data_IF_134286367747
#
_entry.id   IF_134286367747
#
_cell.length_a   1.000
_cell.length_b   1.000
_cell.length_c   1.000
_cell.angle_alpha   90.00
_cell.angle_beta   90.00
_cell.angle_gamma   90.00
#
_symmetry.space_group_name_H-M   'P 1'
#
loop_
_entity.id
_entity.type
_entity.pdbx_description
1 polymer ?
#
# COMPACT_ATOMS: atom_id res chain seq x y z
N UNK A 1 3.75 5.23 -15.67
CA UNK A 1 3.59 6.31 -15.26
C UNK A 1 4.65 7.08 -15.37
N UNK A 2 4.95 8.10 -16.32
CA UNK A 2 6.36 9.34 -15.93
C UNK A 2 5.89 9.66 -15.21
N UNK A 3 7.24 10.10 -14.16
CA UNK A 3 7.24 10.66 -13.02
C UNK A 3 7.92 12.03 -13.12
N UNK A 4 7.56 13.08 -13.99
CA UNK A 4 8.86 14.19 -14.18
C UNK A 4 8.66 14.72 -12.68
N UNK A 5 9.80 15.36 -12.66
CA UNK A 5 10.42 16.35 -11.31
C UNK A 5 10.56 15.53 -10.16
N UNK A 6 10.30 13.92 -10.36
CA UNK A 6 10.86 13.43 -8.68
C UNK A 6 12.09 12.47 -9.35
N UNK A 7 12.65 12.12 -8.10
CA UNK A 7 14.05 11.41 -8.68
C UNK A 7 13.43 9.54 -8.41
N UNK A 8 13.82 8.76 -8.48
CA UNK A 8 13.79 7.60 -8.15
C UNK A 8 13.95 7.11 -6.45
N UNK A 9 14.90 7.70 -5.96
CA UNK A 9 15.23 7.75 -4.40
C UNK A 9 13.78 7.98 -3.85
N UNK A 10 14.06 9.42 -4.36
CA UNK A 10 12.44 9.81 -3.97
C UNK A 10 11.16 9.68 -3.43
N UNK A 11 10.70 9.32 -4.57
CA UNK A 11 9.64 7.96 -5.38
C UNK A 11 9.57 6.67 -4.32
N UNK A 12 10.82 5.94 -4.21
CA UNK A 12 11.55 4.80 -3.49
C UNK A 12 10.91 5.11 -1.77
N UNK A 13 11.23 6.25 -1.31
CA UNK A 13 11.21 6.63 0.24
C UNK A 13 10.00 6.69 0.50
N UNK A 14 9.09 7.46 -1.02
CA UNK A 14 7.64 7.91 -0.40
C UNK A 14 7.05 6.52 -0.27
N UNK A 15 7.05 5.50 -1.16
CA UNK A 15 6.19 3.89 -1.24
C UNK A 15 6.75 3.12 0.38
N UNK A 16 7.83 3.63 0.67
CA UNK A 16 8.59 2.93 1.92
C UNK A 16 7.91 4.10 3.36
N UNK A 17 7.63 5.36 3.58
CA UNK A 17 7.64 6.20 4.31
C UNK A 17 6.44 5.69 4.96
N UNK A 18 5.80 5.17 5.74
CA UNK A 18 4.10 4.89 6.31
C UNK A 18 4.25 6.16 7.41
N UNK A 19 4.66 6.44 7.79
CA UNK A 19 4.04 7.87 8.62
C UNK A 19 3.63 8.73 7.85
N UNK A 20 4.62 8.86 6.21
CA UNK A 20 4.26 9.78 5.31
C UNK A 20 3.07 9.35 4.65
N UNK A 21 2.69 7.85 4.63
CA UNK A 21 1.90 7.40 3.97
C UNK A 21 0.65 7.82 4.42
N UNK A 22 0.37 8.21 5.94
CA UNK A 22 -0.96 9.18 6.86
C UNK A 22 -1.57 10.48 6.26
N UNK A 23 -0.04 10.88 5.75
CA UNK A 23 -0.48 12.44 5.28
C UNK A 23 -1.04 12.62 4.00
N UNK A 24 -0.92 12.12 3.27
CA UNK A 24 -1.22 11.86 1.87
C UNK A 24 -2.15 10.94 1.52
N UNK A 25 -2.18 10.02 1.70
CA UNK A 25 -3.47 8.92 1.30
C UNK A 25 -4.72 9.04 2.53
N UNK A 26 -5.51 9.97 1.92
CA UNK A 26 -6.87 10.31 3.03
C UNK A 26 -7.41 8.80 2.61
N UNK A 27 -7.63 7.92 2.18
CA UNK A 27 -8.10 6.73 2.69
C UNK A 27 -7.73 5.97 3.64
N UNK A 28 -6.24 6.07 3.85
CA UNK A 28 -5.71 5.09 5.45
C UNK A 28 -6.86 5.63 6.33
N UNK A 29 -7.17 4.26 6.96
CA UNK A 29 -7.46 4.49 8.45
C UNK A 29 -6.43 4.20 9.21
N UNK A 30 -5.89 3.39 9.24
CA UNK A 30 -4.71 2.64 10.14
C UNK A 30 -3.43 2.28 9.24
N UNK A 31 -2.33 2.32 9.08
CA UNK A 31 -1.22 1.53 8.79
C UNK A 31 -0.20 1.40 9.97
N UNK A 32 0.89 0.26 9.47
CA UNK A 32 1.86 0.01 10.62
C UNK A 32 2.47 -1.20 10.31
N UNK A 33 4.02 -1.14 10.29
CA UNK A 33 4.81 -2.27 10.04
C UNK A 33 4.49 -3.25 12.02
N UNK A 34 3.94 -4.50 11.62
CA UNK A 34 4.08 -5.41 12.72
C UNK A 34 6.02 -6.09 13.09
N UNK A 35 6.48 -6.52 11.99
CA UNK A 35 7.20 -7.14 12.41
C UNK A 35 8.41 -7.04 10.90
N UNK A 36 9.86 -7.59 10.92
CA UNK A 36 10.80 -7.65 9.93
C UNK A 36 11.09 -9.37 9.87
N UNK A 37 10.98 -9.95 8.83
CA UNK A 37 11.43 -11.27 8.26
C UNK A 37 12.96 -11.15 8.17
N UNK A 38 13.61 -10.12 7.21
CA UNK A 38 14.59 -10.14 7.07
C UNK A 38 15.41 -8.72 6.85
N UNK A 39 16.27 -7.95 6.82
CA UNK A 39 17.08 -6.49 6.26
C UNK A 39 16.18 -6.10 5.33
N UNK A 40 15.65 -6.67 4.34
CA UNK A 40 14.51 -6.12 3.06
C UNK A 40 12.97 -6.57 2.96
N UNK A 41 12.26 -7.52 4.12
CA UNK A 41 11.20 -7.73 4.14
C UNK A 41 10.74 -7.78 5.48
N UNK A 42 9.84 -7.50 5.78
CA UNK A 42 8.58 -7.36 6.93
C UNK A 42 7.32 -7.54 6.32
N UNK A 43 6.83 -7.68 7.84
CA UNK A 43 5.05 -7.81 7.85
C UNK A 43 4.52 -6.37 8.18
N UNK A 44 3.56 -6.11 7.30
CA UNK A 44 2.80 -4.99 7.72
C UNK A 44 0.79 -4.62 7.60
N UNK A 45 0.42 -4.18 8.40
CA UNK A 45 -0.92 -4.13 8.38
C UNK A 45 -1.26 -2.29 7.72
N UNK A 46 -2.43 -2.51 7.37
CA UNK A 46 -3.01 -2.11 6.10
C UNK A 46 -3.83 -1.35 6.23
N UNK A 47 -5.37 -0.73 6.81
CA UNK A 47 -6.51 -0.55 6.36
C UNK A 47 -6.97 0.69 5.81
N UNK A 48 -8.10 0.43 5.30
CA UNK A 48 -8.53 1.95 4.10
C UNK A 48 -10.11 1.94 4.24
N UNK A 49 -10.51 3.69 3.62
CA UNK A 49 -12.02 3.40 3.97
C UNK A 49 -12.22 3.53 2.57
N UNK A 50 -13.86 2.58 2.63
CA UNK A 50 -14.72 2.42 1.12
C UNK A 50 -15.70 3.20 0.71
N UNK A 51 -16.28 3.84 0.37
CA UNK A 51 -17.52 3.95 -0.29
C UNK A 51 -18.25 3.99 0.65
N UNK A 52 -19.83 4.81 1.44
CA UNK A 52 -20.48 4.39 1.73
C UNK A 52 -21.17 3.68 1.05
N UNK A 53 -22.47 2.38 0.91
CA UNK A 53 -22.06 1.77 2.28
C UNK A 53 -21.84 0.41 2.54
N UNK A 54 -20.32 0.40 2.00
CA UNK A 54 -19.17 -0.51 1.53
C UNK A 54 -18.62 -0.65 3.06
N UNK A 55 -18.84 -1.59 3.72
CA UNK A 55 -17.73 -1.75 4.76
C UNK A 55 -16.18 -1.73 4.06
N UNK A 56 -15.65 -1.16 5.54
CA UNK A 56 -13.97 -1.10 5.09
C UNK A 56 -13.06 -2.07 4.99
N UNK A 57 -12.59 -1.93 4.16
CA UNK A 57 -10.73 -3.44 4.51
C UNK A 57 -9.62 -3.20 4.91
N UNK A 58 -9.13 -4.51 5.46
CA UNK A 58 -8.13 -4.08 5.41
C UNK A 58 -7.01 -5.63 4.74
N UNK A 59 -5.98 -5.40 4.95
CA UNK A 59 -4.96 -6.38 4.76
C UNK A 59 -3.78 -6.55 5.35
N UNK A 60 -2.90 -7.82 5.50
CA UNK A 60 -1.72 -8.13 6.02
C UNK A 60 -1.06 -8.60 4.84
N UNK A 61 0.06 -8.05 4.77
CA UNK A 61 1.21 -7.87 3.54
C UNK A 61 2.53 -8.54 4.24
N UNK A 62 2.71 -9.55 3.70
CA UNK A 62 4.69 -9.26 3.72
C UNK A 62 5.01 -8.90 2.44
N UNK A 63 6.29 -7.65 2.74
CA UNK A 63 6.82 -6.73 1.70
C UNK A 63 7.72 -7.14 1.60
N UNK A 64 8.46 -7.36 0.53
CA UNK A 64 10.09 -7.20 0.30
C UNK A 64 10.32 -6.41 -0.58
N UNK A 65 11.50 -5.85 -0.75
CA UNK A 65 12.19 -4.76 -1.52
C UNK A 65 13.76 -4.99 -2.44
N UNK A 66 13.50 -4.54 -3.25
CA UNK A 66 15.20 -4.80 -3.54
C UNK A 66 16.01 -3.60 -4.70
N UNK A 67 17.02 -3.35 -4.53
CA UNK A 67 17.37 -1.89 -4.74
C UNK A 67 18.64 -2.75 -5.95
N UNK A 68 18.07 -2.09 -7.74
CA UNK A 68 18.91 -2.48 -8.75
C UNK A 68 19.51 -1.67 -9.24
N UNK A 69 20.56 -1.44 -8.82
CA UNK A 69 21.64 0.21 -9.26
C UNK A 69 20.41 1.07 -9.02
N UNK A 70 20.15 2.04 -9.77
CA UNK A 70 18.89 2.72 -10.60
C UNK A 70 17.90 2.89 -10.26
N UNK A 71 17.45 1.26 -10.27
CA UNK A 71 16.07 0.57 -10.52
C UNK A 71 15.93 0.29 -8.93
N UNK A 72 14.66 0.55 -8.44
CA UNK A 72 13.75 -0.60 -7.47
C UNK A 72 12.40 -1.25 -7.76
N UNK A 73 12.79 -2.35 -6.64
CA UNK A 73 11.29 -3.27 -6.56
C UNK A 73 10.89 -2.98 -5.25
N UNK A 74 9.61 -3.07 -4.84
CA UNK A 74 8.71 -3.43 -3.92
C UNK A 74 7.79 -4.10 -4.27
N UNK A 75 7.50 -5.57 -3.41
CA UNK A 75 6.62 -6.10 -3.69
C UNK A 75 5.97 -6.90 -2.54
N UNK A 76 4.62 -7.17 -2.69
CA UNK A 76 3.69 -7.92 -1.41
C UNK A 76 2.74 -8.73 -1.86
N UNK A 77 2.82 -9.61 -1.08
CA UNK A 77 1.38 -10.37 -0.90
C UNK A 77 0.37 -10.40 0.67
N UNK A 78 -0.50 -11.17 0.58
CA UNK A 78 -1.27 -11.21 1.78
C UNK A 78 -0.99 -12.78 2.28
N UNK A 79 -0.71 -12.72 3.75
CA UNK A 79 -0.05 -13.50 4.24
C UNK A 79 -1.08 -13.58 5.81
N UNK A 80 -1.66 -14.53 6.76
CA UNK A 80 -1.75 -14.61 7.85
C UNK A 80 -0.85 -14.23 9.01
N UNK A 81 -1.34 -13.38 9.76
CA UNK A 81 -0.34 -13.43 11.40
C UNK A 81 -1.77 -13.98 12.47
N UNK A 82 -1.23 -14.95 13.40
CA UNK A 82 -2.17 -15.33 14.10
C UNK A 82 -2.79 -13.79 15.25
N UNK A 83 -1.75 -13.37 15.70
CA UNK A 83 -1.79 -12.06 16.53
C UNK A 83 -2.99 -11.08 15.55
N UNK A 84 -3.42 -11.11 14.36
CA UNK A 84 -3.93 -10.08 13.93
C UNK A 84 -5.39 -10.81 13.04
N UNK A 85 -6.20 -11.65 13.36
CA UNK A 85 -7.23 -12.02 12.78
C UNK A 85 -7.97 -11.07 12.36
N UNK A 86 -9.13 -11.79 11.24
CA UNK A 86 -9.96 -10.62 10.34
C UNK A 86 -10.97 -9.95 11.61
N UNK A 87 -11.11 -8.45 11.24
CA UNK A 87 -12.26 -8.08 12.49
C UNK A 87 -13.59 -7.97 12.10
N UNK A 88 -14.28 -8.00 12.60
CA UNK A 88 -16.07 -8.29 12.24
C UNK A 88 -16.47 -6.88 11.87
N UNK A 89 -15.74 -5.36 11.93
CA UNK A 89 -15.74 -4.63 11.29
C UNK A 89 -15.24 -3.89 10.06
N UNK A 90 -14.69 -4.51 9.66
CA UNK A 90 -14.15 -4.61 8.21
C UNK A 90 -13.86 -6.05 7.59
N UNK A 91 -13.52 -5.90 5.63
CA UNK A 91 -13.58 -6.99 5.21
C UNK A 91 -12.28 -7.44 5.24
N UNK A 92 -11.33 -7.85 5.00
CA UNK A 92 -9.99 -8.88 4.86
C UNK A 92 -9.71 -9.12 3.66
N UNK A 93 -9.09 -8.13 3.16
CA UNK A 93 -9.10 -8.10 1.35
C UNK A 93 -7.80 -9.34 1.46
N UNK A 94 -7.75 -9.59 0.30
CA UNK A 94 -6.19 -10.26 -0.67
C UNK A 94 -5.44 -9.43 -1.23
N UNK A 95 -4.43 -9.27 -1.58
CA UNK A 95 -3.43 -8.90 -2.28
C UNK A 95 -3.11 -9.92 -2.97
N UNK A 96 -3.24 -10.66 -3.76
CA UNK A 96 -2.56 -11.88 -4.54
C UNK A 96 -1.19 -11.57 -4.48
N UNK A 97 -0.98 -10.56 -5.37
CA UNK A 97 0.57 -9.85 -6.01
C UNK A 97 0.24 -8.19 -5.91
N UNK A 98 0.84 -7.38 -5.05
CA UNK A 98 1.03 -6.30 -5.57
C UNK A 98 2.61 -5.57 -5.82
N UNK A 99 2.29 -4.78 -6.49
CA UNK A 99 3.94 -3.88 -6.58
C UNK A 99 4.00 -2.68 -7.19
N UNK A 100 5.66 -2.41 -6.78
CA UNK A 100 6.10 -1.29 -7.85
C UNK A 100 7.30 -1.38 -8.60
N UNK A 101 7.26 -0.97 -9.46
CA UNK A 101 9.12 -0.70 -10.24
C UNK A 101 9.19 0.47 -10.62
N UNK A 102 10.37 1.16 -10.04
CA UNK A 102 10.63 2.53 -10.08
C UNK A 102 11.64 2.05 -11.28
N UNK A 103 11.63 3.11 -12.24
CA UNK A 103 13.20 2.87 -13.05
C UNK A 103 13.33 4.23 -13.05
N UNK A 104 15.03 4.26 -12.76
CA UNK A 104 15.39 5.88 -12.65
C UNK A 104 16.07 5.51 -14.22
N UNK A 105 15.91 7.44 -14.24
CA UNK A 105 16.39 7.64 -15.90
C UNK A 105 17.11 8.84 -16.01
N UNK A 106 18.18 8.16 -16.71
CA UNK A 106 19.70 9.64 -17.16
C UNK A 106 20.03 10.08 -15.68
N UNK A 107 20.74 11.55 -16.18
CA UNK A 107 21.00 12.45 -15.41
C UNK A 107 19.87 13.32 -14.89
N UNK A 108 19.20 12.74 -13.84
CA UNK A 108 18.53 13.83 -13.04
C UNK A 108 16.70 13.94 -13.23
N UNK A 109 16.43 13.95 -12.17
CA UNK A 109 14.84 14.30 -12.02
C UNK A 109 13.89 13.76 -12.96
N UNK A 110 13.60 12.68 -13.37
CA UNK A 110 12.50 11.46 -13.54
C UNK A 110 12.61 9.90 -13.39
N UNK A 111 11.79 9.44 -13.27
CA UNK A 111 11.69 7.89 -13.11
C UNK A 111 10.38 7.64 -14.02
N UNK A 112 10.21 6.54 -13.92
CA UNK A 112 8.92 5.43 -14.48
C UNK A 112 8.45 4.66 -13.18
N UNK A 113 7.47 5.20 -13.20
CA UNK A 113 6.43 4.26 -11.68
C UNK A 113 5.57 3.12 -12.68
N UNK A 114 6.07 1.62 -12.61
CA UNK A 114 4.60 0.94 -12.81
C UNK A 114 4.25 0.39 -11.75
N UNK A 115 2.77 0.49 -11.74
CA UNK A 115 2.23 -0.03 -10.41
C UNK A 115 1.65 -1.65 -11.16
N UNK A 116 1.55 -2.33 -10.00
CA UNK A 116 0.49 -3.76 -10.90
C UNK A 116 0.10 -4.44 -9.69
N UNK A 117 -0.93 -4.81 -10.04
CA UNK A 117 -1.79 -4.86 -8.42
C UNK A 117 -2.70 -5.89 -9.14
N UNK A 118 -2.69 -6.94 -8.04
CA UNK A 118 -4.08 -8.55 -8.25
C UNK A 118 -4.44 -8.25 -6.84
N UNK A 119 -5.69 -7.82 -6.90
CA UNK A 119 -5.88 -8.20 -5.22
C UNK A 119 -8.03 -8.56 -5.77
N UNK A 120 -8.12 -9.17 -4.45
CA UNK A 120 -9.67 -9.86 -4.25
C UNK A 120 -9.74 -8.75 -3.09
N UNK A 121 -10.91 -7.89 -3.35
CA UNK A 121 -11.48 -6.86 -2.51
C UNK A 121 -12.39 -7.54 -1.31
N UNK A 122 -12.79 -9.09 -1.78
CA UNK A 122 -13.68 -9.53 -0.82
C UNK A 122 -14.56 -9.23 -0.46
N UNK A 123 -15.63 -9.90 -0.56
CA UNK A 123 -17.32 -9.97 -0.33
C UNK A 123 -18.10 -9.89 -1.67
N UNK A 124 -19.08 -9.78 -1.76
CA UNK A 124 -19.70 -9.32 -3.12
C UNK A 124 -20.26 -7.96 -3.15
N UNK A 125 -18.81 -7.71 -3.93
CA UNK A 125 -19.39 -6.19 -5.00
C UNK A 125 -20.72 -5.63 -5.52
N UNK A 126 -20.89 -4.53 -5.35
CA UNK A 126 -21.94 -4.30 -6.19
C UNK A 126 -21.16 -3.96 -7.58
N UNK A 127 -22.61 -4.18 -8.47
CA UNK A 127 -22.35 -4.00 -10.29
C UNK A 127 -21.70 -2.60 -10.29
N UNK A 128 -21.98 -1.56 -9.59
CA UNK A 128 -22.05 -0.35 -9.76
C UNK A 128 -20.08 -0.12 -9.47
N UNK A 129 -20.07 -0.41 -8.55
CA UNK A 129 -18.54 -0.65 -7.86
C UNK A 129 -17.51 -1.40 -8.84
N UNK A 130 -18.19 -2.43 -9.23
CA UNK A 130 -17.07 -3.38 -10.47
C UNK A 130 -16.91 -2.19 -11.78
N UNK A 131 -17.95 -2.22 -11.92
CA UNK A 131 -17.56 -0.90 -13.13
C UNK A 131 -16.99 0.50 -12.90
N UNK A 132 -16.87 1.27 -11.70
CA UNK A 132 -16.01 2.10 -11.10
C UNK A 132 -14.57 1.91 -11.16
N UNK A 133 -14.69 0.95 -10.29
CA UNK A 133 -13.47 0.14 -9.54
C UNK A 133 -12.37 0.33 -10.39
N UNK A 134 -12.61 -0.33 -11.87
CA UNK A 134 -11.11 -0.90 -12.85
C UNK A 134 -10.60 -0.03 -13.87
N UNK A 135 -11.29 1.23 -13.98
CA UNK A 135 -10.64 2.38 -14.79
C UNK A 135 -10.05 3.35 -14.14
N UNK A 136 -10.29 3.77 -13.00
CA UNK A 136 -10.60 4.87 -12.19
C UNK A 136 -9.18 4.48 -10.83
N UNK A 137 -9.31 3.60 -10.05
CA UNK A 137 -8.25 3.56 -9.54
C UNK A 137 -6.96 3.63 -9.01
N UNK A 138 -6.42 2.82 -10.19
CA UNK A 138 -4.74 2.73 -10.16
C UNK A 138 -4.11 3.69 -11.27
N UNK A 139 -4.58 4.63 -11.94
CA UNK A 139 -4.42 6.18 -12.35
C UNK A 139 -4.12 7.49 -11.36
N UNK A 140 -5.67 7.28 -11.14
CA UNK A 140 -5.55 8.06 -9.56
C UNK A 140 -4.46 7.92 -8.47
N UNK A 141 -4.77 6.57 -8.00
CA UNK A 141 -3.50 6.20 -7.35
C UNK A 141 -2.13 6.42 -7.55
N UNK A 142 -1.62 6.56 -8.73
CA UNK A 142 -0.37 6.52 -9.34
C UNK A 142 -0.27 8.69 -9.35
N UNK A 143 -1.01 8.88 -9.51
CA UNK A 143 -1.23 10.98 -9.52
C UNK A 143 -1.03 11.10 -7.97
N UNK A 144 -1.88 10.57 -7.19
CA UNK A 144 -1.46 10.73 -5.93
C UNK A 144 -0.20 10.41 -5.13
N UNK A 145 0.29 9.36 -5.97
CA UNK A 145 1.50 8.95 -5.35
C UNK A 145 2.75 10.18 -5.91
N UNK A 146 2.34 10.19 -7.13
CA UNK A 146 3.47 11.28 -7.64
C UNK A 146 3.44 12.85 -7.20
N UNK A 147 2.22 13.28 -6.41
CA UNK A 147 1.89 14.67 -5.76
C UNK A 147 2.58 14.77 -4.54
N UNK A 148 2.82 13.52 -3.57
CA UNK A 148 3.18 13.20 -2.39
C UNK A 148 4.74 13.31 -2.81
N UNK A 149 5.35 12.47 -3.61
CA UNK A 149 6.86 12.66 -3.71
C UNK A 149 7.25 14.30 -4.42
N UNK A 150 6.37 15.07 -5.19
CA UNK A 150 6.93 16.31 -4.64
C UNK A 150 6.66 17.38 -3.51
N UNK A 151 6.17 17.16 -2.83
CA UNK A 151 5.91 17.41 -1.29
C UNK A 151 6.70 16.84 -0.11
N UNK A 152 7.57 15.64 -0.50
CA UNK A 152 8.27 14.78 0.05
C UNK A 152 9.33 15.52 0.88
N UNK A 153 10.21 15.72 -0.06
CA UNK A 153 11.65 16.24 0.74
C UNK A 153 11.64 17.49 1.39
N UNK A 154 10.61 18.25 1.82
CA UNK A 154 10.39 19.78 2.68
C UNK A 154 9.63 18.89 3.40
N UNK A 155 8.50 17.69 3.55
CA UNK A 155 8.19 17.52 4.68
C UNK A 155 8.88 16.20 5.46
N UNK A 156 9.79 15.49 5.10
CA UNK A 156 10.73 14.75 5.66
C UNK A 156 12.17 15.60 6.52
N UNK A 157 12.47 16.52 5.81
CA UNK A 157 13.42 17.66 6.66
C UNK A 157 12.82 18.01 7.90
N UNK A 158 11.08 18.05 7.83
CA UNK A 158 10.83 17.98 9.73
C UNK A 158 10.39 17.25 10.08
N UNK A 159 10.38 15.90 10.15
CA UNK A 159 10.41 14.65 10.19
C UNK A 159 10.94 13.11 10.16
N UNK A 160 12.05 14.19 11.31
CA UNK A 160 13.43 12.70 11.42
C UNK A 160 14.10 12.79 9.93
N UNK A 161 14.67 13.24 9.01
CA UNK A 161 15.53 13.00 8.42
C UNK A 161 16.28 12.03 7.50
N UNK A 162 17.03 11.87 8.98
CA UNK A 162 17.60 10.59 8.91
C UNK A 162 17.12 9.22 9.39
N UNK A 163 16.20 9.48 9.27
CA UNK A 163 15.60 8.21 10.28
C UNK A 163 14.64 7.30 8.65
N UNK A 164 15.46 6.77 8.02
CA UNK A 164 14.97 5.89 6.72
C UNK A 164 15.75 4.52 6.69
N UNK A 165 14.72 3.64 7.84
CA UNK A 165 14.98 2.32 7.88
C UNK A 165 15.44 1.16 6.66
N UNK A 166 14.41 1.64 5.86
CA UNK A 166 14.22 0.98 4.39
C UNK A 166 15.91 0.96 3.86
N UNK A 167 16.60 2.26 4.16
CA UNK A 167 17.83 2.52 3.20
C UNK A 167 19.14 1.85 4.44
N UNK A 168 18.73 2.04 5.79
CA UNK A 168 19.91 1.83 7.04
C UNK A 168 18.79 1.11 8.00
N UNK A 169 19.01 -0.77 7.73
CA UNK A 169 18.13 -1.52 7.79
C UNK A 169 18.51 -1.80 9.83
N UNK A 170 19.89 -1.09 9.90
CA UNK A 170 20.41 -1.10 11.63
C UNK A 170 19.61 0.23 12.52
N UNK A 171 18.86 1.24 12.00
CA UNK A 171 17.46 2.12 12.08
C UNK A 171 16.40 1.31 12.65
N UNK A 172 16.08 0.02 12.33
CA UNK A 172 15.15 -0.65 12.31
C UNK A 172 15.23 -1.05 13.78
N UNK A 173 13.67 -0.71 14.08
CA UNK A 173 13.38 -1.47 15.81
C UNK A 173 12.32 -2.21 16.04
N UNK A 174 11.82 -2.91 14.79
CA UNK A 174 10.84 -4.03 14.09
C UNK A 174 10.92 -5.09 15.13
N UNK A 175 10.51 -6.08 15.98
CA UNK A 175 10.68 -7.25 16.32
C UNK A 175 11.02 -7.75 14.76
N UNK A 176 11.86 -9.20 15.00
CA UNK A 176 11.55 -10.33 14.29
C UNK A 176 10.62 -11.12 13.81
N UNK A 177 10.42 -11.56 13.12
CA UNK A 177 9.26 -12.11 13.61
C UNK A 177 9.50 -13.73 12.35
N UNK A 178 9.64 -15.17 13.09
CA UNK A 178 10.28 -16.15 11.82
C UNK A 178 9.15 -16.15 11.27
N UNK A 179 9.39 -17.12 9.88
CA UNK A 179 8.48 -17.07 8.32
C UNK A 179 7.43 -18.08 9.19
N UNK A 180 7.85 -19.49 9.75
CA UNK A 180 6.96 -20.52 10.43
C UNK A 180 5.92 -19.56 11.03
N UNK A 181 5.48 -18.46 11.78
CA UNK A 181 4.18 -17.92 12.56
C UNK A 181 3.43 -17.29 11.27
N UNK A 182 3.59 -17.22 9.91
CA UNK A 182 3.16 -16.63 9.11
C UNK A 182 2.43 -17.57 7.75
N UNK A 183 1.37 -17.27 7.49
CA UNK A 183 0.64 -18.51 6.30
C UNK A 183 0.23 -18.00 5.38
N UNK A 184 0.42 -18.62 3.92
CA UNK A 184 -0.22 -18.06 2.94
C UNK A 184 -1.65 -17.32 3.34
N UNK A 185 -2.56 -16.25 2.51
CA UNK A 185 -3.70 -16.19 2.49
C UNK A 185 -4.44 -16.37 1.54
N UNK A 186 -5.17 -17.30 1.78
CA UNK A 186 -6.11 -17.71 0.66
C UNK A 186 -7.27 -17.07 0.63
N UNK A 187 -8.21 -16.63 -0.61
CA UNK A 187 -8.99 -16.04 -0.35
C UNK A 187 -10.23 -17.00 -0.68
N UNK A 188 -10.03 -18.35 -0.29
CA UNK A 188 -10.91 -19.47 -0.33
C UNK A 188 -11.52 -19.52 1.29
N UNK A 189 -10.32 -19.14 1.91
CA UNK A 189 -10.45 -19.68 3.38
C UNK A 189 -11.01 -18.41 4.60
N UNK A 190 -11.37 -17.20 3.68
CA UNK A 190 -11.82 -16.12 4.53
C UNK A 190 -14.01 -16.07 4.26
N UNK A 191 -13.94 -15.63 5.35
CA UNK A 191 -15.71 -15.44 5.32
C UNK A 191 -16.10 -14.46 4.11
N UNK A 192 -17.36 -14.79 3.25
CA UNK A 192 -17.91 -14.40 2.28
C UNK A 192 -18.86 -13.01 2.76
N UNK A 193 -18.56 -12.11 2.36
CA UNK A 193 -19.70 -10.50 3.29
C UNK A 193 -20.30 -10.38 1.97
N UNK A 194 -21.66 -10.70 2.18
CA UNK A 194 -22.36 -10.09 0.80
C UNK A 194 -23.06 -8.88 1.31
N UNK A 195 -22.12 -8.08 0.22
CA UNK A 195 -22.86 -6.69 -0.54
C UNK A 195 -23.31 -6.25 -1.23
N UNK A 196 -23.67 -7.46 -1.96
CA UNK A 196 -24.24 -7.22 -2.99
C UNK A 196 -25.68 -6.55 -3.54
N UNK A 197 -26.56 -6.35 -2.81
CA UNK A 197 -27.50 -5.42 -2.59
C UNK A 197 -27.22 -4.02 -2.28
N UNK A 198 -26.09 -3.67 -1.54
CA UNK A 198 -25.42 -2.24 -0.97
C UNK A 198 -26.08 -1.16 -2.58
N UNK A 199 -26.95 -0.05 -2.85
CA UNK A 199 -26.92 0.70 -3.60
C UNK A 199 -26.05 1.75 -3.50
N UNK A 200 -25.67 2.39 -4.54
CA UNK A 200 -24.71 3.76 -4.44
C UNK A 200 -25.21 4.97 -3.70
N UNK A 201 -24.70 5.32 -2.73
CA UNK A 201 -25.08 7.11 -2.17
C UNK A 201 -24.53 7.42 -2.94
N UNK A 202 -25.44 8.62 -3.05
CA UNK A 202 -24.46 9.86 -3.46
C UNK A 202 -23.59 10.75 -2.58
N UNK A 203 -22.49 10.52 -2.66
CA UNK A 203 -21.70 11.42 -1.56
C UNK A 203 -21.05 12.07 -2.58
N UNK A 204 -20.89 13.57 -2.21
CA UNK A 204 -20.52 14.71 -2.79
C UNK A 204 -18.98 14.51 -2.99
N UNK A 205 -18.38 14.33 -4.00
CA UNK A 205 -16.48 13.95 -3.74
C UNK A 205 -16.34 15.67 -3.28
N UNK A 206 -15.33 15.48 -2.26
CA UNK A 206 -14.81 16.65 -1.65
C UNK A 206 -13.37 16.78 -2.84
N UNK A 207 -13.25 17.78 -3.50
CA UNK A 207 -12.50 17.67 -4.57
C UNK A 207 -11.52 18.65 -3.63
N UNK A 208 -10.57 18.28 -3.37
CA UNK A 208 -8.91 19.10 -2.93
C UNK A 208 -7.91 18.42 -3.28
#
# INVERSE_FOLDING_TARGET
>A
MVCKDVSAETMYDVLHDIEYRKKWDTNVIETFDIGKLTVNADVGYYSWKCPSPLRNRDVITLRSWLAMGKDYIIMNYSVKHAKYPPKKDKVRAVSIQTGYMIQGQGPTNYCILTYMAHVDPRGSLPKWVVNKSSHFLAPHAMKKINKACLKYPEWKQRHNPGFKPWLYPEQTTLPSIPLSELSIQHAESLENIDESSLAETQEREDSD
#
